data_IF_456296424027
#
_entry.id   IF_456296424027
#
_cell.length_a   1.000
_cell.length_b   1.000
_cell.length_c   1.000
_cell.angle_alpha   90.00
_cell.angle_beta   90.00
_cell.angle_gamma   90.00
#
_symmetry.space_group_name_H-M   'P 1'
#
loop_
_entity.id
_entity.type
_entity.pdbx_description
1 polymer ?
#
# COMPACT_ATOMS: atom_id res chain seq x y z
N UNK A 1 21.97 -28.32 -9.69
CA UNK A 1 21.17 -27.30 -10.45
C UNK A 1 20.30 -26.47 -9.71
N UNK A 2 20.87 -25.65 -9.35
CA UNK A 2 19.68 -24.65 -8.17
C UNK A 2 18.95 -24.04 -8.98
N UNK A 3 17.80 -23.92 -8.31
CA UNK A 3 16.99 -22.84 -9.02
C UNK A 3 17.67 -21.28 -8.92
N UNK A 4 17.60 -21.03 -10.19
CA UNK A 4 18.06 -20.06 -10.97
C UNK A 4 17.32 -19.03 -10.58
N UNK A 5 17.69 -17.17 -10.36
CA UNK A 5 16.89 -16.05 -9.90
C UNK A 5 16.45 -15.59 -10.73
N UNK A 6 16.97 -16.18 -12.59
CA UNK A 6 15.90 -15.67 -13.64
C UNK A 6 14.56 -16.70 -13.69
N UNK A 7 14.83 -17.87 -13.23
CA UNK A 7 13.49 -18.99 -12.99
C UNK A 7 12.48 -18.02 -12.77
N UNK A 8 12.81 -17.71 -11.34
CA UNK A 8 11.62 -17.17 -10.37
C UNK A 8 11.01 -15.64 -10.83
N UNK A 9 12.14 -15.24 -11.86
CA UNK A 9 11.63 -13.80 -12.82
C UNK A 9 10.77 -14.21 -13.70
N UNK A 10 11.39 -15.35 -14.60
CA UNK A 10 10.21 -15.85 -15.75
C UNK A 10 8.82 -16.21 -15.43
N UNK A 11 8.42 -16.41 -14.21
CA UNK A 11 7.50 -17.46 -13.56
C UNK A 11 6.47 -16.34 -13.06
N UNK A 12 7.36 -14.99 -12.19
CA UNK A 12 6.61 -13.67 -11.97
C UNK A 12 6.24 -13.14 -12.95
N UNK A 13 6.74 -13.10 -14.19
CA UNK A 13 6.49 -12.23 -15.29
C UNK A 13 5.08 -13.06 -16.08
N UNK A 14 5.35 -14.32 -15.97
CA UNK A 14 3.97 -15.13 -16.47
C UNK A 14 2.93 -15.16 -15.81
N UNK A 15 2.87 -15.30 -14.25
CA UNK A 15 1.61 -14.65 -12.98
C UNK A 15 0.83 -13.40 -13.49
N UNK A 16 1.95 -12.37 -13.56
CA UNK A 16 1.25 -10.86 -14.06
C UNK A 16 0.56 -10.57 -15.12
N UNK A 17 0.97 -11.64 -16.59
CA UNK A 17 0.69 -11.89 -17.72
C UNK A 17 -0.67 -12.50 -17.94
N UNK A 18 -0.87 -12.95 -17.25
CA UNK A 18 -2.09 -14.13 -17.00
C UNK A 18 -3.38 -13.92 -15.80
N UNK A 19 -2.42 -13.16 -14.66
CA UNK A 19 -3.79 -12.21 -14.06
C UNK A 19 -4.25 -10.73 -14.22
N UNK A 20 -3.02 -10.15 -15.56
CA UNK A 20 -3.35 -8.66 -15.77
C UNK A 20 -2.69 -7.73 -14.84
N UNK A 21 -2.35 -6.61 -15.22
CA UNK A 21 -1.76 -5.32 -14.49
C UNK A 21 -2.45 -4.64 -13.83
N UNK A 22 -3.77 -5.08 -13.91
CA UNK A 22 -5.35 -4.30 -13.11
C UNK A 22 -5.46 -4.96 -12.05
N UNK A 23 -5.75 -6.30 -11.93
CA UNK A 23 -5.96 -7.38 -10.65
C UNK A 23 -5.19 -6.78 -9.45
N UNK A 24 -3.59 -7.04 -9.85
CA UNK A 24 -2.46 -6.87 -8.87
C UNK A 24 -2.90 -6.01 -8.16
N UNK A 25 -3.17 -4.49 -9.02
CA UNK A 25 -2.72 -3.20 -8.09
C UNK A 25 -3.48 -3.32 -7.06
N UNK A 26 -5.00 -3.39 -6.62
CA UNK A 26 -5.96 -3.72 -5.73
C UNK A 26 -5.50 -4.76 -4.81
N UNK A 27 -5.22 -5.92 -4.85
CA UNK A 27 -4.58 -6.92 -4.26
C UNK A 27 -3.13 -6.89 -3.31
N UNK A 28 -2.24 -5.99 -4.71
CA UNK A 28 -0.89 -5.42 -3.36
C UNK A 28 -1.22 -4.83 -2.48
N UNK A 29 -2.74 -3.33 -2.60
CA UNK A 29 -2.83 -2.36 -1.74
C UNK A 29 -3.32 -3.15 -0.62
N UNK A 30 -4.34 -4.17 -0.63
CA UNK A 30 -4.84 -4.81 0.39
C UNK A 30 -4.07 -5.90 1.56
N UNK A 31 -3.32 -6.36 0.13
CA UNK A 31 -1.79 -7.14 1.42
C UNK A 31 -0.76 -6.29 1.87
N UNK A 32 -0.36 -5.42 1.20
CA UNK A 32 0.22 -4.15 1.95
C UNK A 32 0.01 -4.00 3.13
N UNK A 33 -1.46 -3.36 2.96
CA UNK A 33 -1.54 -2.89 4.48
C UNK A 33 -1.89 -4.35 5.74
N UNK A 34 -2.13 -5.34 5.17
CA UNK A 34 -2.01 -6.32 5.95
C UNK A 34 -0.34 -6.96 6.59
N UNK A 35 0.40 -6.80 5.65
CA UNK A 35 1.72 -6.94 6.40
C UNK A 35 2.21 -5.69 6.92
N UNK A 36 1.68 -4.65 6.71
CA UNK A 36 2.20 -3.66 7.56
C UNK A 36 1.49 -3.65 8.83
N UNK A 37 0.12 -4.02 9.01
CA UNK A 37 -0.19 -4.08 10.73
C UNK A 37 0.72 -5.69 11.12
N UNK A 38 0.76 -6.14 10.63
CA UNK A 38 1.43 -7.21 10.74
C UNK A 38 2.92 -7.26 11.49
N UNK A 39 3.52 -6.47 10.22
CA UNK A 39 4.58 -5.90 10.78
C UNK A 39 4.72 -4.88 12.01
N UNK A 40 3.87 -3.75 12.23
CA UNK A 40 3.60 -3.02 13.12
C UNK A 40 3.09 -3.58 14.40
N UNK A 41 2.76 -4.72 14.73
CA UNK A 41 2.12 -5.68 15.53
C UNK A 41 3.19 -6.75 15.97
N UNK A 42 4.32 -6.55 15.42
CA UNK A 42 5.73 -7.45 15.80
C UNK A 42 6.74 -6.82 16.59
N UNK A 43 6.25 -5.54 15.66
CA UNK A 43 7.50 -4.40 16.30
C UNK A 43 6.60 -3.88 18.05
N UNK A 44 5.46 -3.55 18.10
CA UNK A 44 4.48 -3.39 19.39
C UNK A 44 5.37 -4.86 20.09
N UNK A 45 5.18 -5.54 19.91
CA UNK A 45 5.98 -6.78 20.75
C UNK A 45 7.00 -6.97 21.26
N UNK A 46 7.77 -6.07 20.07
CA UNK A 46 9.41 -6.22 20.64
C UNK A 46 9.24 -4.55 21.44
N UNK A 47 8.59 -3.30 20.98
CA UNK A 47 8.84 -1.99 21.35
C UNK A 47 7.94 -1.58 22.58
N UNK A 48 7.21 -2.86 23.39
CA UNK A 48 6.70 -2.57 24.67
C UNK A 48 7.23 -1.90 25.51
N UNK A 49 8.65 -2.00 25.16
CA UNK A 49 9.96 -1.39 26.16
C UNK A 49 10.18 0.12 25.57
N UNK A 50 9.72 0.38 24.57
CA UNK A 50 9.81 2.03 24.26
C UNK A 50 8.83 2.64 23.88
N UNK A 51 7.67 2.78 24.25
CA UNK A 51 6.50 3.96 23.79
C UNK A 51 5.73 3.95 22.65
N UNK A 52 4.87 4.30 23.12
CA UNK A 52 3.59 5.34 23.19
C UNK A 52 4.34 6.62 22.08
N UNK A 53 3.83 6.69 20.74
CA UNK A 53 4.20 8.34 20.16
C UNK A 53 4.21 7.79 18.50
N UNK A 54 3.19 8.45 17.96
CA UNK A 54 2.95 8.79 16.52
C UNK A 54 2.16 7.21 15.62
N UNK A 55 1.25 7.34 15.63
CA UNK A 55 0.06 6.53 14.50
C UNK A 55 -1.23 6.92 14.24
N UNK A 56 -1.16 8.35 14.49
CA UNK A 56 -2.53 9.39 14.15
C UNK A 56 -2.00 9.98 12.94
N UNK A 57 -1.48 9.60 11.41
CA UNK A 57 -1.32 10.54 10.04
C UNK A 57 -1.28 9.35 8.84
N UNK A 58 -2.79 9.15 8.52
CA UNK A 58 -2.44 9.09 6.90
C UNK A 58 -2.79 7.97 6.78
N UNK A 59 -3.96 7.62 6.59
CA UNK A 59 -5.10 6.86 5.87
C UNK A 59 -5.73 8.07 5.24
N UNK A 60 -5.35 7.57 3.69
CA UNK A 60 -5.47 8.93 2.79
C UNK A 60 -4.36 9.82 1.08
N UNK A 61 -3.91 8.59 1.16
CA UNK A 61 -3.10 8.86 -0.42
C UNK A 61 -3.35 7.61 -1.30
N UNK A 62 -4.95 7.48 -2.07
CA UNK A 62 -5.21 6.60 -3.00
C UNK A 62 -4.08 7.03 -4.36
N UNK A 63 -3.64 6.35 -4.30
CA UNK A 63 -2.96 6.30 -5.91
C UNK A 63 -3.84 5.91 -7.19
N UNK A 64 -4.52 6.70 -7.67
CA UNK A 64 -5.75 6.77 -8.69
C UNK A 64 -5.35 8.03 -9.53
N UNK A 65 -4.69 7.66 -10.69
CA UNK A 65 -5.00 8.57 -11.63
C UNK A 65 -6.37 8.43 -12.30
N UNK A 66 -7.01 9.06 -12.09
CA UNK A 66 -8.51 9.73 -13.16
C UNK A 66 -8.91 10.65 -12.42
N UNK A 67 -9.04 11.77 -13.27
CA UNK A 67 -9.89 13.08 -13.12
C UNK A 67 -11.06 12.79 -12.99
N UNK A 68 -11.73 13.53 -11.94
CA UNK A 68 -13.23 14.03 -11.92
C UNK A 68 -13.48 14.65 -10.98
N UNK A 69 -13.49 16.63 -11.29
CA UNK A 69 -13.98 17.83 -10.99
C UNK A 69 -14.70 17.53 -9.10
N UNK A 70 -14.11 18.13 -8.54
CA UNK A 70 -14.83 18.76 -7.71
C UNK A 70 -14.35 20.53 -7.22
N UNK A 71 -14.76 21.30 -8.17
CA UNK A 71 -15.45 23.02 -7.75
C UNK A 71 -16.31 22.68 -7.11
N UNK A 72 -16.60 23.88 -6.06
CA UNK A 72 -18.01 24.00 -4.91
C UNK A 72 -17.78 23.99 -3.71
N UNK A 73 -16.49 24.52 -2.92
CA UNK A 73 -17.10 25.37 -1.66
C UNK A 73 -15.93 26.08 -1.30
N UNK A 74 -16.37 27.77 -1.95
CA UNK A 74 -17.15 28.37 -1.06
C UNK A 74 -16.62 29.08 0.12
N UNK A 75 -16.65 30.51 0.20
CA UNK A 75 -16.24 30.81 2.08
C UNK A 75 -14.68 30.89 2.30
N UNK A 76 -13.78 31.36 1.86
CA UNK A 76 -13.72 32.83 1.75
C UNK A 76 -14.41 33.37 3.18
N UNK A 77 -14.13 33.73 4.48
CA UNK A 77 -14.31 34.29 4.90
C UNK A 77 -13.13 35.05 6.18
N UNK A 78 -12.46 35.89 5.41
CA UNK A 78 -11.48 36.93 5.51
C UNK A 78 -11.77 37.90 5.91
N UNK A 79 -12.66 38.60 6.61
CA UNK A 79 -12.79 39.89 7.18
C UNK A 79 -14.08 40.15 7.59
#
# INVERSE_FOLDING_TARGET
MGISWVQILVVAVLLVLLFGRGRISSLMGDVARGVTSFRQGLREGVEETAKDDDAEKQVGQTIEGEAVNKSTNSSENKK
#
